data_IF_376546974756
#
_entry.id   IF_376546974756
#
_cell.length_a   1.000
_cell.length_b   1.000
_cell.length_c   1.000
_cell.angle_alpha   90.00
_cell.angle_beta   90.00
_cell.angle_gamma   90.00
#
_symmetry.space_group_name_H-M   'P 1'
#
loop_
_entity.id
_entity.type
_entity.pdbx_description
1 polymer ?
#
# COMPACT_ATOMS: atom_id res chain seq x y z
N UNK A 1 44.26 12.06 -29.75
CA UNK A 1 42.49 12.25 -29.91
C UNK A 1 42.17 11.69 -28.37
N UNK A 2 42.07 12.36 -27.30
CA UNK A 2 41.68 12.04 -25.77
C UNK A 2 39.95 11.66 -26.00
N UNK A 3 39.70 10.41 -25.44
CA UNK A 3 38.09 9.86 -25.48
C UNK A 3 37.92 10.73 -24.04
N UNK A 4 37.00 11.32 -23.94
CA UNK A 4 35.88 11.38 -23.24
C UNK A 4 34.96 10.33 -22.70
N UNK A 5 35.71 10.51 -21.38
CA UNK A 5 34.91 9.13 -20.60
C UNK A 5 33.55 10.07 -20.45
N UNK A 6 32.19 9.56 -20.71
CA UNK A 6 31.02 10.22 -20.38
C UNK A 6 30.87 9.30 -19.27
N UNK A 7 31.33 9.39 -18.00
CA UNK A 7 30.50 8.95 -16.82
C UNK A 7 29.02 9.50 -16.10
N UNK A 8 28.14 8.79 -16.12
CA UNK A 8 26.57 9.20 -15.67
C UNK A 8 27.46 9.17 -13.50
N UNK A 9 26.70 10.33 -13.47
CA UNK A 9 27.11 10.76 -11.73
C UNK A 9 25.96 9.96 -11.25
N UNK A 10 26.90 8.92 -10.45
CA UNK A 10 25.90 8.14 -9.56
C UNK A 10 25.11 8.93 -8.77
N UNK A 11 23.98 8.96 -8.41
CA UNK A 11 23.00 9.75 -8.19
C UNK A 11 22.77 8.53 -6.95
N UNK A 12 23.64 9.49 -5.58
CA UNK A 12 23.00 8.80 -4.51
C UNK A 12 21.50 8.58 -3.51
N UNK A 13 21.05 7.79 -3.52
CA UNK A 13 19.52 7.85 -2.80
C UNK A 13 19.31 8.86 -1.33
N UNK A 14 18.41 10.04 -2.13
CA UNK A 14 18.03 11.34 -0.96
C UNK A 14 18.45 10.62 0.00
N UNK A 15 18.93 11.41 1.11
CA UNK A 15 18.91 11.07 2.65
C UNK A 15 17.68 10.54 3.95
N UNK A 16 16.42 11.51 2.86
CA UNK A 16 15.07 11.36 3.21
C UNK A 16 14.42 9.44 2.69
N UNK A 17 14.86 8.93 1.74
CA UNK A 17 14.90 7.89 1.05
C UNK A 17 15.72 6.69 1.89
N UNK A 18 16.47 6.84 2.54
CA UNK A 18 17.47 5.80 3.19
C UNK A 18 17.27 5.49 4.67
N UNK A 19 16.34 6.95 5.38
CA UNK A 19 15.52 7.24 6.18
C UNK A 19 13.95 6.46 6.93
N UNK A 20 13.44 6.70 5.55
CA UNK A 20 12.28 6.28 5.04
C UNK A 20 12.31 4.39 4.98
N UNK A 21 13.39 3.70 4.86
CA UNK A 21 13.66 2.54 4.39
C UNK A 21 14.26 1.90 5.49
N UNK A 22 15.15 3.25 6.38
CA UNK A 22 15.54 2.42 7.54
C UNK A 22 14.26 2.20 8.66
N UNK A 23 13.56 3.32 9.06
CA UNK A 23 12.49 2.60 9.62
C UNK A 23 11.35 1.90 9.48
N UNK A 24 10.94 1.71 7.53
CA UNK A 24 10.09 0.82 7.26
C UNK A 24 10.68 -0.70 7.99
N UNK A 25 12.11 -0.71 7.94
CA UNK A 25 12.43 -2.02 8.02
C UNK A 25 12.37 -2.32 9.70
N UNK A 26 12.72 -1.02 10.58
CA UNK A 26 12.21 -1.03 12.37
C UNK A 26 11.14 -1.56 12.50
N UNK A 27 9.75 -1.28 11.57
CA UNK A 27 8.22 -1.07 11.75
C UNK A 27 8.34 -2.38 11.80
N UNK A 28 8.40 -3.27 10.52
CA UNK A 28 8.37 -4.46 10.33
C UNK A 28 8.82 -5.53 11.07
N UNK A 29 9.96 -5.50 11.35
CA UNK A 29 10.87 -6.11 12.80
C UNK A 29 10.11 -5.96 13.89
N UNK A 30 9.06 -4.84 14.28
CA UNK A 30 8.90 -4.69 15.43
C UNK A 30 9.78 -3.95 16.18
N UNK A 31 10.86 -3.45 16.28
CA UNK A 31 11.94 -1.99 16.53
C UNK A 31 10.49 -1.42 17.43
N UNK A 32 10.24 -0.91 16.09
CA UNK A 32 8.37 -0.18 16.55
C UNK A 32 7.72 -0.84 16.86
N UNK A 33 6.80 -0.72 18.19
CA UNK A 33 5.62 -1.69 18.28
C UNK A 33 4.86 -0.76 17.16
N UNK A 34 3.68 -1.81 17.05
CA UNK A 34 2.40 -1.11 16.70
C UNK A 34 1.86 -0.09 17.62
N UNK A 35 1.29 1.20 17.60
CA UNK A 35 1.05 1.88 18.00
C UNK A 35 1.83 2.78 18.78
N UNK A 36 3.11 2.87 18.70
CA UNK A 36 3.94 3.20 19.38
C UNK A 36 4.13 4.92 18.65
N UNK A 37 4.15 5.32 19.21
CA UNK A 37 4.38 7.10 19.21
C UNK A 37 5.70 7.34 19.24
N UNK A 38 6.44 7.90 17.59
CA UNK A 38 7.65 8.01 17.17
C UNK A 38 8.05 9.66 17.28
N UNK A 39 9.28 9.48 18.55
CA UNK A 39 9.68 11.05 18.58
C UNK A 39 10.64 11.54 17.40
N UNK A 40 10.19 12.55 16.78
CA UNK A 40 10.86 13.82 15.92
C UNK A 40 12.41 13.45 16.22
N UNK A 41 12.28 14.25 17.15
CA UNK A 41 13.56 14.62 18.04
C UNK A 41 14.41 13.42 18.29
N UNK A 42 13.68 12.80 18.79
CA UNK A 42 14.68 11.25 19.52
C UNK A 42 15.44 10.51 17.77
N UNK A 43 14.35 10.56 17.05
CA UNK A 43 14.58 9.51 16.07
C UNK A 43 15.84 10.55 15.33
N UNK A 44 16.00 11.98 14.82
CA UNK A 44 16.69 12.60 14.52
C UNK A 44 18.29 12.65 15.04
N UNK A 45 18.34 12.49 16.24
CA UNK A 45 19.12 12.11 17.15
C UNK A 45 20.10 11.03 16.76
N UNK A 46 19.02 9.86 16.79
CA UNK A 46 19.38 8.74 16.60
C UNK A 46 19.88 7.89 15.53
N UNK A 47 19.80 9.13 14.13
CA UNK A 47 19.76 8.56 13.00
C UNK A 47 21.17 9.78 12.66
N UNK A 48 21.80 10.75 13.76
CA UNK A 48 22.50 11.94 13.54
C UNK A 48 22.21 12.48 12.43
N UNK A 49 20.85 13.29 12.37
CA UNK A 49 20.39 13.77 10.76
C UNK A 49 19.54 15.29 11.23
N UNK A 50 19.54 15.85 10.56
CA UNK A 50 18.81 16.92 11.21
C UNK A 50 17.18 16.29 10.78
N UNK A 51 16.38 17.72 10.93
CA UNK A 51 14.53 17.04 11.12
C UNK A 51 14.18 17.34 9.63
N UNK A 52 14.99 18.08 9.02
CA UNK A 52 14.28 18.38 7.36
C UNK A 52 14.13 16.46 6.78
N UNK A 53 15.14 16.35 6.34
CA UNK A 53 14.69 14.79 6.13
C UNK A 53 14.45 13.46 6.87
N UNK A 54 14.43 13.61 8.12
CA UNK A 54 13.22 12.95 8.63
C UNK A 54 11.94 13.18 8.67
N UNK A 55 11.65 14.63 8.50
CA UNK A 55 10.06 14.82 8.56
C UNK A 55 9.44 14.12 6.76
N UNK A 56 10.31 13.93 5.96
CA UNK A 56 10.26 13.70 4.43
C UNK A 56 10.25 12.37 4.10
N UNK A 57 10.96 11.74 5.10
CA UNK A 57 10.78 10.26 5.60
C UNK A 57 9.43 9.60 6.17
N UNK A 58 9.15 10.12 7.22
CA UNK A 58 8.29 10.28 8.04
C UNK A 58 6.52 10.69 7.13
N UNK A 59 6.62 11.64 6.46
CA UNK A 59 5.80 11.99 6.06
C UNK A 59 5.64 11.17 4.36
N UNK A 60 6.47 10.54 3.79
CA UNK A 60 6.29 9.31 2.89
C UNK A 60 6.31 7.80 3.40
N UNK A 61 6.38 7.73 4.66
CA UNK A 61 5.89 6.59 5.19
C UNK A 61 4.32 6.81 6.25
N UNK A 62 3.38 7.77 6.14
CA UNK A 62 2.51 8.16 6.25
C UNK A 62 1.69 7.92 4.95
N UNK A 63 1.82 8.48 3.89
CA UNK A 63 1.44 8.38 2.22
C UNK A 63 1.51 6.65 2.25
N UNK A 64 2.56 5.98 2.48
CA UNK A 64 2.63 4.19 2.66
C UNK A 64 1.90 3.98 3.49
N UNK A 65 1.26 4.19 4.54
CA UNK A 65 -0.02 4.13 5.81
C UNK A 65 1.16 3.08 6.50
N UNK A 66 1.88 3.24 6.91
CA UNK A 66 2.82 2.95 7.75
C UNK A 66 3.07 3.69 9.55
N UNK A 67 2.69 4.59 8.58
CA UNK A 67 2.44 6.01 10.21
C UNK A 67 1.23 6.66 9.81
N UNK A 68 0.46 7.11 10.82
CA UNK A 68 -0.49 7.97 11.26
C UNK A 68 0.15 9.35 11.59
N UNK A 69 0.02 10.25 11.11
CA UNK A 69 0.41 11.97 11.73
C UNK A 69 -1.36 12.33 12.72
N UNK A 70 -1.02 12.29 13.94
CA UNK A 70 -1.94 13.21 14.84
C UNK A 70 -1.90 14.50 14.80
N UNK A 71 -2.89 15.90 14.62
CA UNK A 71 -2.36 16.97 15.11
C UNK A 71 -1.92 17.23 16.77
N UNK A 72 -1.16 17.78 16.87
CA UNK A 72 -0.95 18.13 17.96
C UNK A 72 -0.32 17.20 19.00
N UNK A 73 -0.57 15.66 18.59
CA UNK A 73 -0.16 14.13 19.59
C UNK A 73 1.19 13.59 18.59
N UNK A 74 1.46 13.73 17.37
CA UNK A 74 2.61 13.79 16.95
C UNK A 74 2.44 12.47 16.19
N UNK A 75 3.49 11.59 15.84
CA UNK A 75 3.30 10.57 14.63
C UNK A 75 3.17 9.33 15.51
N UNK A 76 2.21 8.05 15.27
CA UNK A 76 2.26 6.94 15.40
C UNK A 76 2.71 5.98 14.62
N UNK A 77 3.42 4.80 14.57
CA UNK A 77 3.00 3.61 14.05
C UNK A 77 1.49 2.95 13.73
N UNK A 78 0.98 2.91 12.37
CA UNK A 78 0.18 2.25 12.57
C UNK A 78 -0.18 1.27 13.32
N UNK A 79 -1.48 1.28 14.33
CA UNK A 79 -2.15 -0.26 14.77
C UNK A 79 -3.15 -0.90 14.38
N UNK A 80 -3.03 -1.67 13.50
CA UNK A 80 -4.15 -1.96 12.88
C UNK A 80 -4.70 -3.86 13.90
N UNK A 81 -6.07 -3.06 14.81
CA UNK A 81 -6.51 -4.32 15.29
C UNK A 81 -7.27 -5.33 14.50
N UNK A 82 -8.06 -6.48 14.92
CA UNK A 82 -9.16 -7.33 14.33
C UNK A 82 -10.36 -6.62 14.03
N UNK A 83 -10.87 -5.96 15.34
CA UNK A 83 -12.22 -5.18 14.23
C UNK A 83 -11.85 -4.29 12.86
N UNK A 84 -10.80 -3.86 13.25
CA UNK A 84 -10.52 -2.61 11.78
C UNK A 84 -10.46 -3.38 10.88
N UNK A 85 -9.75 -5.02 10.58
CA UNK A 85 -9.97 -5.85 10.23
C UNK A 85 -10.85 -6.16 9.24
N UNK A 86 -12.03 -6.82 10.12
CA UNK A 86 -12.80 -6.99 10.33
C UNK A 86 -14.01 -6.04 9.37
N UNK A 87 -14.28 -4.71 10.02
CA UNK A 87 -14.79 -3.54 9.75
C UNK A 87 -14.16 -3.67 8.32
N UNK A 88 -13.02 -3.10 7.83
CA UNK A 88 -12.35 -2.88 6.50
C UNK A 88 -13.00 -4.19 5.40
N UNK A 89 -13.09 -5.68 6.28
CA UNK A 89 -12.94 -6.67 4.76
C UNK A 89 -14.64 -6.20 4.70
N UNK A 90 -16.19 -6.33 5.79
CA UNK A 90 -17.05 -6.15 5.88
C UNK A 90 -17.47 -5.18 4.73
N UNK A 91 -17.17 -3.85 4.90
CA UNK A 91 -17.34 -2.72 3.86
C UNK A 91 -16.70 -3.00 2.55
N UNK A 92 -15.47 -3.91 2.49
CA UNK A 92 -15.00 -4.70 1.27
C UNK A 92 -16.19 -5.36 0.77
N UNK A 93 -17.09 -6.14 1.49
CA UNK A 93 -18.16 -7.18 0.72
C UNK A 93 -19.10 -6.52 0.59
N UNK A 94 -19.81 -5.80 1.18
CA UNK A 94 -20.79 -4.88 0.75
C UNK A 94 -20.30 -3.97 -0.91
N UNK A 95 -19.45 -3.25 -1.11
CA UNK A 95 -19.13 -3.27 -2.14
C UNK A 95 -18.96 -4.01 -3.63
N UNK A 96 -18.03 -5.24 -3.24
CA UNK A 96 -18.17 -6.29 -3.74
C UNK A 96 -19.13 -6.70 -4.37
N UNK A 97 -20.11 -7.13 -3.65
CA UNK A 97 -21.49 -8.00 -3.49
C UNK A 97 -22.72 -6.84 -4.41
N UNK A 98 -22.22 -5.31 -4.17
CA UNK A 98 -22.83 -4.40 -5.09
C UNK A 98 -23.11 -4.51 -6.43
N UNK A 99 -21.19 -4.81 -6.87
CA UNK A 99 -20.92 -4.90 -8.27
C UNK A 99 -20.91 -5.81 -8.87
N UNK A 100 -20.99 -7.06 -8.22
CA UNK A 100 -21.60 -8.25 -8.56
C UNK A 100 -22.73 -8.26 -9.12
N UNK A 101 -23.81 -7.91 -8.49
CA UNK A 101 -25.29 -7.65 -8.89
C UNK A 101 -25.43 -6.81 -9.74
N UNK A 102 -24.64 -5.61 -10.02
CA UNK A 102 -24.91 -4.62 -11.46
C UNK A 102 -24.22 -5.41 -12.48
N UNK A 103 -23.38 -6.11 -11.77
CA UNK A 103 -22.67 -6.76 -13.49
C UNK A 103 -23.77 -7.66 -13.79
N UNK A 104 -24.68 -8.70 -13.22
CA UNK A 104 -25.35 -10.10 -13.07
C UNK A 104 -26.03 -9.00 -14.03
N UNK A 105 -27.04 -7.85 -13.27
CA UNK A 105 -27.88 -7.35 -14.49
C UNK A 105 -28.11 -6.78 -15.52
N UNK A 106 -26.79 -5.59 -15.54
CA UNK A 106 -26.14 -4.93 -16.55
C UNK A 106 -25.11 -5.05 -17.46
N UNK A 107 -24.24 -5.86 -16.69
CA UNK A 107 -22.68 -6.00 -17.23
C UNK A 107 -22.49 -6.86 -18.25
N UNK A 108 -21.63 -7.15 -19.30
CA UNK A 108 -20.97 -8.36 -19.70
C UNK A 108 -20.40 -9.04 -18.78
N UNK A 109 -20.92 -10.37 -18.23
CA UNK A 109 -21.07 -11.28 -17.53
C UNK A 109 -19.67 -12.42 -17.75
N UNK A 110 -19.95 -12.20 -19.38
CA UNK A 110 -18.92 -13.30 -20.18
C UNK A 110 -17.31 -12.87 -19.72
N UNK A 111 -17.77 -11.54 -20.12
CA UNK A 111 -16.00 -10.65 -20.57
C UNK A 111 -15.45 -10.61 -19.05
N UNK A 112 -16.24 -9.94 -18.20
CA UNK A 112 -16.09 -10.39 -16.52
C UNK A 112 -15.35 -11.20 -16.00
N UNK A 113 -16.07 -12.30 -16.27
CA UNK A 113 -15.67 -13.70 -16.31
C UNK A 113 -13.96 -13.89 -16.63
N UNK A 114 -14.08 -13.52 -17.80
CA UNK A 114 -13.08 -14.37 -18.38
C UNK A 114 -12.01 -13.44 -17.79
N UNK A 115 -11.82 -12.10 -17.54
CA UNK A 115 -10.89 -10.93 -17.36
C UNK A 115 -10.14 -11.56 -15.72
N UNK A 116 -11.52 -11.81 -14.91
CA UNK A 116 -11.48 -12.25 -13.75
C UNK A 116 -10.28 -13.70 -13.25
N UNK A 117 -10.57 -14.13 -14.29
CA UNK A 117 -10.28 -15.92 -14.78
C UNK A 117 -8.72 -16.05 -15.22
N UNK A 118 -8.41 -15.17 -15.92
CA UNK A 118 -7.32 -14.86 -16.18
C UNK A 118 -5.79 -13.96 -15.23
N UNK A 119 -6.66 -13.19 -14.43
CA UNK A 119 -6.16 -12.72 -12.46
C UNK A 119 -6.02 -13.44 -11.89
N UNK A 120 -6.72 -14.47 -11.54
CA UNK A 120 -6.82 -15.58 -10.74
C UNK A 120 -6.03 -16.85 -11.10
N UNK A 121 -5.86 -16.84 -12.70
CA UNK A 121 -4.53 -18.10 -12.67
C UNK A 121 -3.13 -17.47 -12.65
N UNK A 122 -3.20 -16.27 -12.98
CA UNK A 122 -2.01 -15.59 -12.98
C UNK A 122 -1.14 -15.71 -10.92
N UNK A 123 -2.40 -15.36 -10.12
CA UNK A 123 -2.24 -15.47 -8.75
C UNK A 123 -2.43 -16.92 -8.13
N UNK A 124 -2.76 -17.77 -8.65
CA UNK A 124 -2.32 -19.30 -8.60
C UNK A 124 -1.22 -19.65 -8.99
N UNK A 125 -0.52 -19.24 -9.91
CA UNK A 125 1.46 -19.20 -10.42
C UNK A 125 1.88 -18.99 -9.33
N UNK A 126 1.55 -17.32 -9.27
CA UNK A 126 2.00 -16.53 -8.14
C UNK A 126 2.55 -17.56 -6.75
N UNK A 127 1.37 -17.75 -6.30
CA UNK A 127 1.34 -18.54 -4.84
C UNK A 127 2.37 -19.62 -5.24
N UNK A 128 1.54 -20.57 -6.09
CA UNK A 128 2.43 -21.80 -6.45
C UNK A 128 4.40 -22.12 -6.72
N UNK A 129 4.27 -20.66 -6.48
CA UNK A 129 5.98 -20.30 -7.05
C UNK A 129 6.36 -19.81 -5.70
N UNK A 130 5.83 -19.75 -5.02
CA UNK A 130 6.36 -19.12 -3.04
C UNK A 130 5.97 -17.26 -3.46
N UNK A 131 5.93 -16.92 -4.81
CA UNK A 131 6.26 -14.87 -4.67
C UNK A 131 5.06 -14.84 -4.29
N UNK A 132 4.55 -14.43 -3.05
CA UNK A 132 3.52 -13.99 -2.07
C UNK A 132 3.75 -12.34 -2.50
N UNK A 133 4.44 -11.79 -3.06
CA UNK A 133 4.25 -10.19 -3.15
C UNK A 133 3.36 -9.86 -4.18
N UNK A 134 3.88 -11.33 -5.50
CA UNK A 134 2.96 -11.19 -7.05
C UNK A 134 1.34 -11.67 -6.44
N UNK A 135 1.74 -12.63 -5.72
CA UNK A 135 0.45 -13.29 -5.28
C UNK A 135 -1.06 -11.89 -4.65
N UNK A 136 -0.29 -11.27 -3.72
CA UNK A 136 -0.96 -10.00 -3.48
C UNK A 136 -1.40 -9.01 -4.19
N UNK A 137 -0.14 -8.85 -5.24
CA UNK A 137 -0.23 -7.66 -5.98
C UNK A 137 -2.17 -8.23 -6.77
N UNK A 138 -1.74 -9.13 -7.31
CA UNK A 138 -2.84 -10.07 -8.21
C UNK A 138 -4.09 -10.35 -7.54
N UNK A 139 -4.10 -9.98 -6.13
CA UNK A 139 -5.56 -10.61 -5.35
C UNK A 139 -6.03 -8.78 -5.32
N UNK A 140 -5.34 -7.61 -5.27
CA UNK A 140 -5.84 -6.32 -5.11
C UNK A 140 -6.17 -5.82 -6.92
N UNK A 141 -5.71 -6.92 -8.12
CA UNK A 141 -5.97 -6.31 -9.21
C UNK A 141 -7.24 -7.09 -9.56
N UNK A 142 -7.64 -8.47 -8.83
CA UNK A 142 -8.95 -9.34 -8.95
C UNK A 142 -9.60 -8.52 -8.68
N UNK A 143 -9.97 -7.90 -7.29
CA UNK A 143 -11.28 -7.42 -6.79
C UNK A 143 -11.14 -6.14 -7.15
N UNK A 144 -10.39 -5.01 -7.33
CA UNK A 144 -10.24 -3.58 -7.72
C UNK A 144 -10.94 -4.18 -9.40
N UNK A 145 -10.52 -5.20 -10.26
CA UNK A 145 -11.04 -5.24 -11.50
C UNK A 145 -12.59 -5.79 -11.29
N UNK A 146 -13.34 -6.40 -10.49
CA UNK A 146 -14.55 -7.33 -10.08
C UNK A 146 -15.61 -5.61 -9.78
N UNK A 147 -14.77 -4.92 -8.99
CA UNK A 147 -15.63 -3.62 -9.02
C UNK A 147 -15.87 -2.85 -9.86
N UNK A 148 -14.61 -2.34 -10.83
CA UNK A 148 -14.40 -1.42 -12.07
C UNK A 148 -15.86 -1.82 -13.28
N UNK A 149 -15.25 -3.73 -13.51
CA UNK A 149 -16.81 -3.83 -14.52
C UNK A 149 -17.91 -3.77 -14.27
N UNK A 150 -18.17 -3.03 -13.23
CA UNK A 150 -19.76 -3.05 -12.77
C UNK A 150 -20.17 -1.18 -13.09
N UNK A 151 -19.32 -0.72 -13.84
CA UNK A 151 -19.42 0.49 -14.67
C UNK A 151 -19.90 1.74 -13.96
N UNK A 152 -19.87 1.81 -12.59
CA UNK A 152 -19.89 2.94 -11.40
C UNK A 152 -18.70 3.26 -10.75
N UNK A 153 -18.50 4.47 -11.38
CA UNK A 153 -17.27 5.46 -10.92
C UNK A 153 -17.77 5.97 -9.13
N UNK A 154 -19.05 5.95 -9.01
CA UNK A 154 -18.82 6.27 -7.51
C UNK A 154 -18.43 4.82 -6.41
N UNK A 155 -18.93 3.72 -7.24
CA UNK A 155 -18.60 2.56 -6.61
C UNK A 155 -16.88 2.14 -6.56
N UNK A 156 -16.78 2.32 -8.03
CA UNK A 156 -15.06 2.12 -7.86
C UNK A 156 -14.41 3.00 -6.91
N UNK A 157 -14.65 4.80 -6.69
CA UNK A 157 -13.90 5.67 -5.96
C UNK A 157 -14.25 4.79 -4.41
N UNK A 158 -15.34 5.03 -3.75
CA UNK A 158 -15.52 4.15 -2.76
C UNK A 158 -14.66 3.28 -2.11
N UNK A 159 -14.41 2.11 -3.71
CA UNK A 159 -13.71 0.65 -3.55
C UNK A 159 -12.18 1.08 -3.19
N UNK A 160 -11.70 2.08 -3.78
CA UNK A 160 -10.35 2.75 -3.89
C UNK A 160 -9.72 3.06 -2.40
N UNK A 161 -11.07 4.02 -1.73
CA UNK A 161 -10.91 4.68 -0.68
C UNK A 161 -10.39 3.05 0.62
N UNK A 162 -11.77 2.07 0.39
CA UNK A 162 -11.36 1.02 1.59
C UNK A 162 -9.88 -0.34 1.63
N UNK A 163 -9.57 -0.08 -0.23
CA UNK A 163 -8.76 -0.93 -0.90
C UNK A 163 -7.52 -0.01 -0.38
N UNK A 164 -7.30 1.06 -0.28
CA UNK A 164 -5.92 1.37 0.40
C UNK A 164 -5.91 2.01 2.21
N UNK A 165 -6.97 1.23 2.50
CA UNK A 165 -6.87 0.70 3.91
C UNK A 165 -6.37 -0.74 4.46
N UNK A 166 -6.48 -1.68 3.12
CA UNK A 166 -6.15 -3.00 3.68
C UNK A 166 -4.52 -3.19 2.63
N UNK A 167 -4.02 -2.35 2.32
CA UNK A 167 -2.52 -2.94 1.98
C UNK A 167 -1.24 -2.40 2.95
#
# INVERSE_FOLDING_TARGET
MTAVIATRPLVRAPLSSQIAERLREDIQTGIHAAGAQLHEVELALAFGVSRGPLREAVQRLVQEGLLRSEPHRGVFVIDVSEDDVLDVFFVRSALETAALRRIVDHGDRTATANGLMAIAERMDKAMKSGDRATGGDLDFEYHRTLVNAAGSERLSRSYATVQAETR
#
